data_IF_892692580726
#
_entry.id   IF_892692580726
#
_cell.length_a   1.000
_cell.length_b   1.000
_cell.length_c   1.000
_cell.angle_alpha   90.00
_cell.angle_beta   90.00
_cell.angle_gamma   90.00
#
_symmetry.space_group_name_H-M   'P 1'
#
loop_
_entity.id
_entity.type
_entity.pdbx_description
1 polymer ?
#
# COMPACT_ATOMS: atom_id res chain seq x y z
N UNK A 1 10.02 -7.13 -2.39
CA UNK A 1 9.23 -5.88 -1.60
C UNK A 1 7.88 -5.76 -1.95
N UNK A 2 7.25 -5.83 -2.72
CA UNK A 2 5.41 -6.29 -2.09
C UNK A 2 5.17 -6.86 -1.00
N UNK A 3 5.68 -8.37 -1.13
CA UNK A 3 5.47 -9.11 0.08
C UNK A 3 5.98 -8.41 1.17
N UNK A 4 6.90 -7.90 1.53
CA UNK A 4 8.00 -7.09 2.66
C UNK A 4 6.82 -6.21 3.29
N UNK A 5 6.12 -5.21 2.12
CA UNK A 5 5.18 -4.12 2.31
C UNK A 5 3.80 -5.16 3.00
N UNK A 6 3.43 -5.83 2.34
CA UNK A 6 2.19 -6.39 2.51
C UNK A 6 2.06 -7.08 4.40
N UNK A 7 3.32 -7.57 4.89
CA UNK A 7 3.60 -8.33 5.95
C UNK A 7 3.61 -7.12 6.98
N UNK A 8 4.80 -6.37 6.57
CA UNK A 8 5.28 -4.61 7.50
C UNK A 8 3.85 -4.32 7.59
N UNK A 9 2.45 -4.04 6.93
CA UNK A 9 2.08 -3.23 6.73
C UNK A 9 0.43 -3.46 7.63
N UNK A 10 0.46 -5.02 7.74
CA UNK A 10 -0.39 -5.89 8.15
C UNK A 10 -0.15 -5.77 9.72
N UNK A 11 1.68 -6.21 9.94
CA UNK A 11 1.77 -6.78 11.21
C UNK A 11 1.62 -5.24 12.34
N UNK A 12 2.65 -4.25 11.76
CA UNK A 12 2.71 -2.24 12.18
C UNK A 12 2.18 -1.72 10.75
N UNK A 13 0.94 -0.87 11.02
CA UNK A 13 0.55 0.02 10.19
C UNK A 13 1.61 1.16 10.25
N UNK A 14 2.20 1.84 9.50
CA UNK A 14 3.09 2.65 9.48
C UNK A 14 3.97 3.02 8.28
N UNK A 15 4.42 4.35 7.56
CA UNK A 15 4.72 5.04 6.24
C UNK A 15 5.68 3.70 6.06
N UNK A 16 5.73 3.88 4.26
CA UNK A 16 6.79 2.91 4.16
C UNK A 16 8.74 3.65 4.48
N UNK A 17 8.56 4.56 4.80
CA UNK A 17 9.84 5.23 5.39
C UNK A 17 10.02 4.81 6.76
N UNK A 18 9.03 4.96 7.77
CA UNK A 18 9.03 3.99 8.95
C UNK A 18 9.55 2.54 9.30
N UNK A 19 9.13 1.64 8.07
CA UNK A 19 9.13 0.40 7.72
C UNK A 19 10.76 0.52 6.96
N UNK A 20 11.66 0.89 6.43
CA UNK A 20 12.58 1.33 5.71
C UNK A 20 13.88 1.48 7.03
N UNK A 21 13.39 2.50 7.74
CA UNK A 21 14.17 3.12 8.38
C UNK A 21 14.41 2.80 9.61
N UNK A 22 13.54 2.10 10.10
CA UNK A 22 13.15 1.67 11.60
C UNK A 22 13.06 0.40 11.91
N UNK A 23 11.20 0.02 11.71
CA UNK A 23 10.72 -1.52 11.66
C UNK A 23 11.40 -2.56 11.02
N UNK A 24 11.99 -2.79 9.67
CA UNK A 24 12.39 -3.81 8.92
C UNK A 24 13.35 -4.32 9.66
N UNK A 25 14.47 -3.72 9.95
CA UNK A 25 15.50 -4.22 10.98
C UNK A 25 15.22 -4.71 11.86
N UNK A 26 14.41 -3.73 12.68
CA UNK A 26 14.15 -4.06 14.39
C UNK A 26 13.31 -5.36 14.59
N UNK A 27 13.11 -6.50 13.24
CA UNK A 27 11.98 -7.73 13.46
C UNK A 27 12.86 -8.65 12.69
N UNK A 28 12.47 -9.73 12.93
CA UNK A 28 13.30 -10.86 12.47
C UNK A 28 12.71 -10.77 10.78
N UNK A 29 12.10 -9.89 10.07
CA UNK A 29 11.86 -10.52 8.74
C UNK A 29 13.47 -9.97 7.62
N UNK A 30 14.00 -9.79 8.02
CA UNK A 30 15.21 -9.97 7.45
C UNK A 30 15.88 -11.02 7.07
N UNK A 31 15.52 -12.37 8.28
CA UNK A 31 16.15 -13.76 8.19
C UNK A 31 15.24 -14.28 7.68
N UNK A 32 13.77 -14.13 7.92
CA UNK A 32 12.43 -14.71 7.33
C UNK A 32 12.35 -15.18 5.67
N UNK A 33 12.62 -13.66 5.37
CA UNK A 33 12.26 -13.21 3.95
C UNK A 33 13.46 -13.29 2.85
N UNK A 34 14.32 -13.78 3.56
CA UNK A 34 16.00 -13.46 3.21
C UNK A 34 16.41 -12.33 2.42
N UNK A 35 16.17 -11.24 2.81
CA UNK A 35 16.16 -9.98 2.01
C UNK A 35 16.90 -8.87 3.39
N UNK A 36 18.46 -8.92 3.06
CA UNK A 36 19.14 -7.99 3.88
C UNK A 36 18.45 -6.38 4.01
N UNK A 37 18.41 -5.87 5.12
CA UNK A 37 17.91 -4.88 5.72
C UNK A 37 18.16 -3.50 4.55
N UNK A 38 19.90 -3.53 4.42
CA UNK A 38 20.27 -2.33 3.10
C UNK A 38 19.72 -2.66 1.64
N UNK A 39 18.98 -3.63 1.41
CA UNK A 39 17.66 -3.46 0.15
C UNK A 39 16.93 -3.05 0.55
N UNK A 40 16.07 -2.45 1.73
CA UNK A 40 14.81 -2.32 1.91
C UNK A 40 14.78 -0.80 2.09
N UNK A 41 14.64 -0.19 1.15
CA UNK A 41 14.76 1.62 1.44
C UNK A 41 13.20 2.08 0.96
N UNK A 42 12.64 2.98 0.99
CA UNK A 42 11.53 4.26 0.93
C UNK A 42 11.17 3.93 -0.74
N UNK A 43 12.13 4.37 -1.60
CA UNK A 43 11.94 4.26 -2.94
C UNK A 43 11.31 3.45 -3.28
N UNK A 44 12.27 1.65 -3.01
CA UNK A 44 12.58 0.34 -3.52
C UNK A 44 10.82 -0.03 -2.86
N UNK A 45 10.37 0.48 -2.09
CA UNK A 45 9.42 -0.23 -1.46
C UNK A 45 8.38 0.93 -2.34
N UNK A 46 8.25 1.90 -2.40
CA UNK A 46 7.41 2.77 -3.35
C UNK A 46 7.62 2.12 -4.68
N UNK A 47 8.20 1.55 -5.33
CA UNK A 47 8.09 0.92 -7.24
C UNK A 47 7.60 -0.16 -6.66
N UNK A 48 7.71 -0.73 -5.41
CA UNK A 48 6.89 -2.28 -5.85
C UNK A 48 5.70 -1.94 -5.79
N UNK A 49 4.80 -1.11 -5.54
CA UNK A 49 3.18 -0.78 -5.15
C UNK A 49 2.88 -0.91 -7.21
N UNK A 50 3.62 -0.46 -7.64
CA UNK A 50 3.27 0.10 -9.44
C UNK A 50 3.59 -1.54 -9.80
N UNK A 51 3.94 -2.48 -9.17
CA UNK A 51 4.10 -4.00 -9.39
C UNK A 51 2.21 -4.51 -8.96
N UNK A 52 1.60 -3.59 -8.04
CA UNK A 52 0.13 -3.82 -7.80
C UNK A 52 -0.47 -3.52 -8.55
N UNK A 53 -0.56 -2.36 -9.43
CA UNK A 53 -1.22 -1.36 -10.14
C UNK A 53 -1.61 -1.96 -11.25
N UNK A 54 -1.24 -3.29 -12.09
CA UNK A 54 -2.01 -4.09 -12.86
C UNK A 54 -2.82 -5.05 -12.48
N UNK A 55 -2.70 -5.15 -11.41
CA UNK A 55 -3.65 -6.42 -10.52
C UNK A 55 -5.08 -6.16 -9.93
N UNK A 56 -5.08 -4.68 -9.99
CA UNK A 56 -6.24 -3.86 -8.87
C UNK A 56 -7.51 -4.86 -9.30
N UNK A 57 -7.49 -4.54 -10.15
CA UNK A 57 -9.31 -5.15 -10.87
C UNK A 57 -9.51 -6.47 -10.05
N UNK A 58 -8.15 -7.80 -10.69
CA UNK A 58 -8.20 -9.39 -9.74
C UNK A 58 -8.30 -8.87 -8.20
N UNK A 59 -7.57 -8.10 -7.53
CA UNK A 59 -7.10 -7.89 -6.27
C UNK A 59 -8.38 -7.46 -5.49
N UNK A 60 -9.39 -6.41 -6.66
CA UNK A 60 -10.63 -5.91 -5.59
C UNK A 60 -11.66 -6.95 -5.45
N UNK A 61 -11.84 -7.68 -6.74
CA UNK A 61 -12.02 -8.94 -6.85
C UNK A 61 -12.64 -9.92 -5.72
N UNK A 62 -11.00 -10.44 -5.76
CA UNK A 62 -10.49 -11.16 -4.61
C UNK A 62 -10.96 -11.12 -2.81
N UNK A 63 -10.53 -9.75 -2.88
CA UNK A 63 -10.81 -8.41 -1.46
C UNK A 63 -12.17 -8.44 -1.52
N UNK A 64 -13.14 -8.83 -2.02
CA UNK A 64 -14.76 -8.42 -2.32
C UNK A 64 -15.15 -9.80 -1.88
N UNK A 65 -14.71 -11.06 -2.23
CA UNK A 65 -15.10 -12.15 -1.98
C UNK A 65 -14.62 -12.99 -0.74
N UNK A 66 -13.20 -12.58 -0.22
CA UNK A 66 -13.25 -12.71 1.10
C UNK A 66 -13.97 -11.97 2.00
N UNK A 67 -14.07 -10.63 1.80
CA UNK A 67 -14.81 -9.56 2.92
C UNK A 67 -16.53 -10.50 2.94
N UNK A 68 -17.11 -10.82 1.78
CA UNK A 68 -18.40 -11.61 1.68
C UNK A 68 -17.91 -12.97 2.59
N UNK A 69 -17.25 -13.33 2.48
CA UNK A 69 -17.19 -14.90 3.18
C UNK A 69 -16.74 -14.90 4.47
N UNK A 70 -16.13 -13.84 4.86
CA UNK A 70 -15.52 -13.35 6.10
C UNK A 70 -16.67 -13.10 7.08
N UNK A 71 -17.68 -12.52 6.97
CA UNK A 71 -18.75 -11.60 7.51
C UNK A 71 -20.20 -12.35 7.07
N UNK A 72 -20.12 -12.52 5.77
CA UNK A 72 -21.50 -13.02 5.57
C UNK A 72 -22.23 -12.03 4.99
N UNK A 73 -21.47 -11.02 4.34
CA UNK A 73 -22.00 -9.99 4.24
C UNK A 73 -22.75 -10.18 2.21
N UNK A 74 -23.96 -9.75 2.25
CA UNK A 74 -24.62 -9.44 0.77
C UNK A 74 -24.89 -8.15 0.95
N UNK A 75 -23.87 -7.57 -0.39
CA UNK A 75 -24.06 -6.18 -0.87
C UNK A 75 -23.73 -5.90 -2.14
N UNK A 76 -24.80 -4.99 -2.77
CA UNK A 76 -24.84 -4.77 -4.09
C UNK A 76 -23.34 -4.11 -4.59
N UNK A 77 -23.20 -2.89 -3.70
CA UNK A 77 -22.36 -2.28 -3.22
C UNK A 77 -21.12 -1.90 -2.57
N UNK A 78 -20.07 -1.43 -3.03
CA UNK A 78 -18.80 -2.28 -2.18
C UNK A 78 -18.00 -0.67 -1.87
N UNK A 79 -18.35 0.55 -1.24
CA UNK A 79 -17.63 1.63 -1.26
C UNK A 79 -16.06 1.69 -0.23
N UNK A 80 -15.76 2.21 -0.87
CA UNK A 80 -14.30 2.12 -0.19
C UNK A 80 -13.47 3.72 -0.53
N UNK A 81 -13.06 4.44 0.61
CA UNK A 81 -12.61 5.47 0.29
C UNK A 81 -10.52 5.64 0.37
N UNK A 82 -10.14 6.39 -0.55
CA UNK A 82 -8.75 6.31 -1.19
C UNK A 82 -8.78 7.90 -0.24
N UNK A 83 -7.87 7.88 1.19
CA UNK A 83 -7.36 9.36 1.53
C UNK A 83 -5.66 9.55 1.20
N UNK A 84 -5.90 9.90 0.53
CA UNK A 84 -4.22 10.25 0.22
C UNK A 84 -4.13 11.50 1.39
N UNK A 85 -3.69 11.78 2.43
CA UNK A 85 -2.90 12.58 3.23
C UNK A 85 -1.79 13.77 2.46
N UNK A 86 -1.94 14.63 1.56
CA UNK A 86 -1.28 15.66 0.90
C UNK A 86 -0.62 16.80 1.31
N UNK A 87 0.80 17.26 1.31
CA UNK A 87 1.23 17.76 2.14
C UNK A 87 1.59 19.07 1.24
N UNK A 88 1.41 20.33 0.88
CA UNK A 88 2.08 21.13 0.10
C UNK A 88 2.89 22.00 0.83
N UNK A 89 3.96 22.30 1.20
CA UNK A 89 5.01 23.29 1.60
C UNK A 89 4.43 24.71 0.53
N UNK A 90 4.76 26.01 1.15
CA UNK A 90 4.18 27.14 0.28
C UNK A 90 5.27 27.52 -0.01
N UNK A 91 6.86 27.06 0.13
CA UNK A 91 8.36 27.00 -0.54
C UNK A 91 8.21 26.79 -1.72
N UNK A 92 8.20 27.48 -3.10
CA UNK A 92 8.39 27.12 -4.33
C UNK A 92 9.36 26.06 -4.94
N UNK A 93 10.14 25.82 -4.11
CA UNK A 93 11.46 25.27 -4.45
C UNK A 93 12.13 23.89 -3.51
N UNK A 94 10.37 22.98 -2.89
CA UNK A 94 11.00 21.57 -2.30
C UNK A 94 10.80 20.48 -3.18
N UNK A 95 12.04 20.47 -3.76
CA UNK A 95 12.52 19.12 -4.68
C UNK A 95 12.06 17.80 -4.55
N UNK A 96 11.53 17.85 -3.26
CA UNK A 96 10.87 16.46 -2.58
C UNK A 96 9.24 16.47 -2.97
N UNK A 97 8.81 17.20 -3.40
CA UNK A 97 7.11 16.91 -3.47
C UNK A 97 6.91 16.22 -4.32
N UNK A 98 7.24 14.78 -4.88
CA UNK A 98 6.44 14.32 -5.65
C UNK A 98 5.98 12.85 -4.58
N UNK A 99 4.54 12.78 -4.65
CA UNK A 99 3.70 11.96 -4.98
C UNK A 99 1.65 12.09 -4.93
N UNK A 100 2.01 11.94 -5.91
CA UNK A 100 0.25 11.97 -6.10
C UNK A 100 -0.20 10.63 -6.68
N UNK A 101 -1.00 10.28 -6.31
CA UNK A 101 -1.92 8.71 -7.44
C UNK A 101 -3.12 8.04 -6.97
N UNK A 102 -4.06 9.31 -7.46
CA UNK A 102 -5.16 8.75 -8.46
C UNK A 102 -6.35 8.23 -7.44
N UNK A 103 -7.84 9.01 -7.71
CA UNK A 103 -9.23 8.95 -7.51
C UNK A 103 -9.33 8.00 -8.50
N UNK A 104 -9.98 6.77 -8.23
CA UNK A 104 -10.73 5.55 -9.01
C UNK A 104 -12.26 5.54 -8.28
N UNK A 105 -13.18 6.45 -8.98
CA UNK A 105 -14.75 6.13 -8.63
C UNK A 105 -14.73 5.16 -9.91
N UNK A 106 -15.34 3.99 -9.42
CA UNK A 106 -16.36 3.18 -10.11
C UNK A 106 -17.75 3.31 -10.40
N UNK A 107 -18.59 3.58 -11.02
CA UNK A 107 -19.71 3.49 -11.75
C UNK A 107 -19.72 3.96 -13.38
N UNK A 108 -20.51 3.35 -13.96
CA UNK A 108 -21.77 2.11 -13.75
C UNK A 108 -21.95 1.19 -14.36
N UNK A 109 -22.82 0.56 -14.29
CA UNK A 109 -24.17 0.38 -15.58
C UNK A 109 -25.43 -0.26 -14.81
N UNK A 110 -26.25 0.52 -15.52
CA UNK A 110 -27.87 0.05 -15.25
C UNK A 110 -28.42 -0.71 -13.85
#
# INVERSE_FOLDING_TARGET
MALVLAICRLCNPSSELYIAEHYYKSTAMPELLGVPSEKVYDERLYRALDKLLPHKKVLGKHLKARLSSLFGLKYDLLLYDVTSTYFSSQVPECHKCHIAFRKIAEKPMR
#
